data_IF_860329238099
#
_entry.id   IF_860329238099
#
_cell.length_a   1.000
_cell.length_b   1.000
_cell.length_c   1.000
_cell.angle_alpha   90.00
_cell.angle_beta   90.00
_cell.angle_gamma   90.00
#
_symmetry.space_group_name_H-M   'P 1'
#
loop_
_entity.id
_entity.type
_entity.pdbx_description
1 polymer ?
#
# COMPACT_ATOMS: atom_id res chain seq x y z
N UNK A 1 -25.14 -3.22 4.21
CA UNK A 1 -25.48 -2.89 3.54
C UNK A 1 -24.21 -1.68 3.41
N UNK A 2 -24.50 -0.68 4.20
CA UNK A 2 -23.29 0.31 4.37
C UNK A 2 -21.79 -0.11 4.60
N UNK A 3 -20.95 -1.24 5.35
CA UNK A 3 -20.17 -1.62 4.98
C UNK A 3 -19.39 -1.85 3.72
N UNK A 4 -20.08 -2.75 2.80
CA UNK A 4 -20.04 -2.80 1.24
C UNK A 4 -19.59 -1.51 0.43
N UNK A 5 -20.33 -0.29 0.77
CA UNK A 5 -20.28 0.74 0.10
C UNK A 5 -18.84 1.37 1.00
N UNK A 6 -18.92 1.46 1.94
CA UNK A 6 -17.43 1.86 2.26
C UNK A 6 -15.84 1.53 1.75
N UNK A 7 -16.12 0.40 1.81
CA UNK A 7 -15.11 -0.63 1.04
C UNK A 7 -15.12 -0.39 -0.30
N UNK A 8 -15.88 -0.21 -1.05
CA UNK A 8 -15.92 0.02 -2.47
C UNK A 8 -15.31 1.77 -2.26
N UNK A 9 -15.56 2.59 -1.70
CA UNK A 9 -15.00 4.12 -2.10
C UNK A 9 -13.09 3.70 -1.84
N UNK A 10 -12.83 3.05 -0.62
CA UNK A 10 -11.57 2.76 -0.30
C UNK A 10 -11.04 2.37 -1.39
N UNK A 11 -11.42 1.27 -2.03
CA UNK A 11 -10.73 0.29 -3.20
C UNK A 11 -10.90 1.26 -4.40
N UNK A 12 -12.07 2.07 -5.12
CA UNK A 12 -12.04 3.15 -5.53
C UNK A 12 -10.73 4.11 -5.25
N UNK A 13 -10.32 4.45 -4.19
CA UNK A 13 -9.35 5.67 -3.83
C UNK A 13 -8.11 4.83 -4.48
N UNK A 14 -8.07 3.54 -3.51
CA UNK A 14 -6.52 3.12 -3.94
C UNK A 14 -6.70 1.28 -4.75
N UNK A 15 -6.89 2.00 -5.82
CA UNK A 15 -6.67 0.48 -6.81
C UNK A 15 -5.85 -0.53 -7.06
N UNK A 16 -5.03 0.08 -6.28
CA UNK A 16 -3.65 -0.43 -6.17
C UNK A 16 -3.28 -1.58 -4.67
N UNK A 17 -4.32 -1.31 -4.40
CA UNK A 17 -4.69 -2.35 -2.67
C UNK A 17 -6.35 -3.19 -2.84
N UNK A 18 -6.19 -3.90 -2.28
CA UNK A 18 -7.10 -4.85 -2.46
C UNK A 18 -7.21 -5.01 -1.16
N UNK A 19 -8.59 -4.71 -0.70
CA UNK A 19 -9.16 -4.13 0.72
C UNK A 19 -10.61 -5.49 1.06
N UNK A 20 -9.99 -6.01 1.99
CA UNK A 20 -11.15 -7.20 2.45
C UNK A 20 -11.53 -7.59 4.25
N UNK A 21 -12.41 -7.78 4.46
CA UNK A 21 -12.51 -8.26 5.58
C UNK A 21 -12.32 -9.58 6.42
N UNK A 22 -11.46 -9.90 7.24
CA UNK A 22 -11.16 -11.09 7.76
C UNK A 22 -12.31 -11.23 8.71
N UNK A 23 -12.36 -12.67 9.01
CA UNK A 23 -13.33 -13.18 9.98
C UNK A 23 -13.53 -12.85 11.29
N UNK A 24 -12.10 -12.64 11.22
CA UNK A 24 -11.96 -12.00 13.12
C UNK A 24 -12.53 -10.82 13.17
N UNK A 25 -13.25 -10.00 12.21
CA UNK A 25 -13.63 -8.34 12.18
C UNK A 25 -12.85 -7.52 11.61
N UNK A 26 -11.52 -7.71 11.85
CA UNK A 26 -10.68 -6.90 11.02
C UNK A 26 -9.92 -6.79 9.93
N UNK A 27 -9.96 -5.41 9.59
CA UNK A 27 -9.53 -5.09 8.04
C UNK A 27 -8.20 -5.91 7.78
N UNK A 28 -8.01 -5.94 6.44
CA UNK A 28 -6.81 -6.16 5.48
C UNK A 28 -7.00 -5.72 4.24
N UNK A 29 -5.23 -4.70 3.77
CA UNK A 29 -5.65 -4.60 2.85
C UNK A 29 -3.98 -5.14 1.75
N UNK A 30 -3.97 -5.74 0.89
CA UNK A 30 -3.32 -6.69 -0.08
C UNK A 30 -2.96 -5.63 -1.05
N UNK A 31 -1.40 -4.95 -1.19
CA UNK A 31 -1.34 -4.66 -2.53
C UNK A 31 -1.08 -5.78 -3.49
N UNK A 32 -1.79 -5.15 -4.70
CA UNK A 32 -1.93 -5.85 -5.48
C UNK A 32 -0.50 -5.84 -7.02
N UNK A 33 -0.22 -5.07 -6.46
CA UNK A 33 1.53 -4.65 -7.37
C UNK A 33 2.59 -5.67 -6.60
N UNK A 34 3.53 -6.11 -7.81
CA UNK A 34 4.80 -6.43 -6.60
C UNK A 34 5.60 -5.38 -6.17
N UNK A 35 5.66 -5.33 -4.89
CA UNK A 35 6.88 -4.50 -3.90
C UNK A 35 7.93 -5.02 -4.77
N UNK A 36 8.45 -3.78 -5.41
CA UNK A 36 10.18 -3.34 -5.75
C UNK A 36 11.05 -3.66 -4.88
N UNK A 37 12.13 -4.49 -4.99
CA UNK A 37 13.47 -5.04 -3.96
C UNK A 37 13.75 -3.41 -2.89
N UNK A 38 13.58 -2.22 -3.52
CA UNK A 38 13.65 -1.23 -2.51
C UNK A 38 12.56 -0.84 -1.66
N UNK A 39 11.40 -1.12 -2.06
CA UNK A 39 10.38 -0.97 -1.31
C UNK A 39 10.02 -1.93 0.39
N UNK A 40 10.61 -3.11 -0.27
CA UNK A 40 11.01 -4.08 0.57
C UNK A 40 12.43 -3.52 1.38
N UNK A 41 12.85 -2.92 0.89
CA UNK A 41 14.24 -2.62 1.80
C UNK A 41 13.79 -1.29 2.39
N UNK A 42 12.56 -0.52 2.61
CA UNK A 42 12.35 0.52 3.28
C UNK A 42 11.96 -0.18 4.39
N UNK A 43 10.86 -1.26 4.70
CA UNK A 43 10.15 -1.80 5.43
C UNK A 43 8.52 -1.58 4.92
N UNK A 44 8.49 -1.40 3.59
CA UNK A 44 7.19 -1.22 3.32
C UNK A 44 6.36 -2.75 3.69
N UNK A 45 5.06 -2.53 4.22
CA UNK A 45 4.23 -3.46 4.22
C UNK A 45 3.33 -4.01 3.39
N UNK A 46 3.37 -4.98 2.80
CA UNK A 46 2.60 -5.26 1.20
C UNK A 46 1.45 -5.74 2.14
N UNK A 47 1.19 -5.75 3.10
CA UNK A 47 -0.13 -6.78 3.62
C UNK A 47 -0.46 -5.34 5.19
N UNK A 48 -1.57 -4.25 4.87
CA UNK A 48 -1.78 -3.43 5.75
C UNK A 48 -3.06 -3.96 7.02
N UNK A 49 -2.91 -4.37 8.11
CA UNK A 49 -4.30 -4.58 8.92
C UNK A 49 -4.68 -3.08 9.48
N UNK A 50 -6.06 -3.14 10.14
CA UNK A 50 -6.82 -2.54 10.62
C UNK A 50 -8.06 -2.42 11.34
N UNK A 51 -8.50 -2.18 12.36
CA UNK A 51 -9.84 -2.38 13.44
C UNK A 51 -11.24 -2.29 12.63
N UNK A 52 -10.81 -0.74 11.69
CA UNK A 52 -11.69 -0.15 11.01
C UNK A 52 -11.28 0.53 9.71
N UNK A 53 -11.94 0.71 9.13
CA UNK A 53 -12.13 1.23 7.21
C UNK A 53 -11.41 2.52 7.65
N UNK A 54 -11.78 3.91 8.33
CA UNK A 54 -10.84 4.39 8.75
C UNK A 54 -9.65 4.53 9.19
N UNK A 55 -9.50 3.71 10.10
CA UNK A 55 -7.77 3.43 10.25
C UNK A 55 -7.08 2.31 8.98
N UNK A 56 -7.41 1.97 8.48
CA UNK A 56 -7.29 0.93 7.20
C UNK A 56 -6.81 2.63 6.24
N UNK A 57 -7.86 3.15 5.64
CA UNK A 57 -7.45 4.05 4.48
C UNK A 57 -6.54 5.25 4.87
N UNK A 58 -6.13 5.46 6.40
CA UNK A 58 -5.46 6.47 6.61
C UNK A 58 -3.82 5.12 6.58
N UNK A 59 -3.70 4.17 7.35
CA UNK A 59 -2.57 3.45 6.96
C UNK A 59 -2.37 3.18 5.68
N UNK A 60 -3.16 3.57 4.57
CA UNK A 60 -3.01 3.12 2.83
C UNK A 60 -2.11 4.21 2.30
N UNK A 61 -3.02 5.62 2.94
CA UNK A 61 -2.73 6.51 2.45
C UNK A 61 -1.22 6.60 2.99
N UNK A 62 -0.66 6.54 4.36
CA UNK A 62 0.64 6.48 4.71
C UNK A 62 1.82 5.73 4.33
N UNK A 63 1.14 4.45 3.78
CA UNK A 63 1.78 3.49 2.78
C UNK A 63 2.17 3.88 1.35
N UNK A 64 0.55 4.61 0.74
CA UNK A 64 1.47 5.42 -1.38
C UNK A 64 2.32 6.25 -0.99
N UNK A 65 2.43 7.38 0.49
CA UNK A 65 3.42 7.93 0.56
C UNK A 65 4.66 7.91 0.76
N UNK A 66 4.99 6.43 1.53
CA UNK A 66 6.11 5.95 1.71
C UNK A 66 6.90 5.16 0.39
N UNK A 67 5.82 4.65 -0.18
CA UNK A 67 6.01 3.80 -1.23
C UNK A 67 6.15 5.00 -2.69
N UNK A 68 5.79 6.54 -2.84
CA UNK A 68 5.82 7.37 -3.26
C UNK A 68 7.32 7.86 -3.26
N UNK A 69 7.54 8.11 -2.17
CA UNK A 69 9.04 8.40 -1.74
C UNK A 69 10.15 7.36 -2.08
N UNK A 70 10.11 6.38 -1.62
CA UNK A 70 10.70 5.27 -2.69
C UNK A 70 10.80 5.45 -3.91
N UNK A 71 9.85 5.82 -4.25
CA UNK A 71 10.10 5.35 -6.31
C UNK A 71 10.90 7.10 -6.89
N UNK A 72 10.49 8.12 -5.93
CA UNK A 72 10.80 9.22 -6.19
C UNK A 72 12.95 9.02 -5.98
N UNK A 73 12.96 8.80 -5.10
CA UNK A 73 14.59 8.25 -4.81
C UNK A 73 15.15 7.38 -5.99
N UNK A 74 14.19 6.51 -6.50
CA UNK A 74 14.65 5.79 -7.35
C UNK A 74 15.11 6.77 -8.87
N UNK A 75 14.08 8.02 -8.78
CA UNK A 75 14.72 8.71 -10.14
C UNK A 75 15.46 9.71 -10.06
N UNK A 76 15.84 10.32 -9.11
CA UNK A 76 16.91 11.13 -8.11
C UNK A 76 18.75 10.02 -8.26
N UNK A 77 18.55 9.12 -8.40
CA UNK A 77 19.31 8.27 -8.18
C UNK A 77 19.63 8.21 -10.18
N UNK A 78 20.32 8.10 -10.62
CA UNK A 78 20.58 7.55 -11.78
C UNK A 78 21.66 6.65 -11.85
N UNK A 79 21.13 5.42 -12.16
CA UNK A 79 21.93 4.01 -11.96
C UNK A 79 23.30 4.61 -12.65
N UNK A 80 24.59 4.81 -12.32
CA UNK A 80 25.71 5.12 -12.42
C UNK A 80 25.84 3.29 -12.79
N UNK A 81 25.68 2.42 -13.95
CA UNK A 81 25.75 0.91 -13.75
C UNK A 81 27.37 1.30 -14.51
N UNK A 82 28.47 0.84 -13.33
CA UNK A 82 29.66 0.86 -13.88
C UNK A 82 29.60 0.57 -15.24
N UNK A 83 30.73 1.02 -16.04
CA UNK A 83 31.58 -0.04 -16.97
C UNK A 83 32.92 -0.75 -16.47
N UNK A 84 32.77 -2.07 -16.68
CA UNK A 84 33.78 -3.27 -16.71
C UNK A 84 33.72 -3.77 -17.88
#
# INVERSE_FOLDING_TARGET
MAIYEQVSEVADEFPHWTVFRSDAGRWWASLRRELTRREMAESCDRVVDADDLGGLAVKLREQERRQAVAARDKLAKPRLRGAS
#
